data_IF_167500613299
#
_entry.id   IF_167500613299
#
_cell.length_a   1.000
_cell.length_b   1.000
_cell.length_c   1.000
_cell.angle_alpha   90.00
_cell.angle_beta   90.00
_cell.angle_gamma   90.00
#
_symmetry.space_group_name_H-M   'P 1'
#
loop_
_entity.id
_entity.type
_entity.pdbx_description
1 polymer ?
#
# COMPACT_ATOMS: atom_id res chain seq x y z
N UNK A 1 -12.69 -81.07 68.36
CA UNK A 1 -13.51 -80.33 67.75
C UNK A 1 -13.34 -79.34 68.53
N UNK A 2 -13.18 -78.33 67.78
CA UNK A 2 -13.01 -76.45 67.67
C UNK A 2 -14.09 -76.40 66.50
N UNK A 3 -15.11 -75.67 67.35
CA UNK A 3 -16.53 -75.31 66.48
C UNK A 3 -15.87 -74.05 65.36
N UNK A 4 -15.86 -74.00 64.12
CA UNK A 4 -15.63 -73.26 63.13
C UNK A 4 -17.30 -72.68 63.09
N UNK A 5 -16.82 -71.22 63.05
CA UNK A 5 -18.34 -70.10 62.81
C UNK A 5 -17.84 -68.74 63.04
N UNK A 6 -16.55 -68.37 62.42
CA UNK A 6 -16.12 -66.79 63.17
C UNK A 6 -14.30 -66.58 62.22
N UNK A 7 -14.46 -66.58 60.81
CA UNK A 7 -13.68 -66.18 60.26
C UNK A 7 -14.49 -66.41 58.77
N UNK A 8 -15.72 -65.91 58.38
CA UNK A 8 -16.31 -65.22 57.20
C UNK A 8 -16.28 -64.02 56.94
N UNK A 9 -16.55 -63.56 57.99
CA UNK A 9 -17.33 -61.80 58.08
C UNK A 9 -15.94 -60.96 58.08
N UNK A 10 -14.60 -61.89 58.42
CA UNK A 10 -13.61 -60.55 58.44
C UNK A 10 -12.43 -60.48 56.84
N UNK A 11 -12.89 -61.80 56.10
CA UNK A 11 -12.11 -62.14 55.14
C UNK A 11 -12.84 -61.23 54.34
N UNK A 12 -14.17 -61.03 53.96
CA UNK A 12 -15.01 -60.13 52.91
C UNK A 12 -14.86 -58.59 53.48
N UNK A 13 -14.61 -58.55 54.49
CA UNK A 13 -14.27 -57.10 54.95
C UNK A 13 -13.22 -56.56 54.13
N UNK A 14 -12.09 -57.51 54.39
CA UNK A 14 -10.22 -56.89 53.30
C UNK A 14 -10.18 -57.36 52.31
N UNK A 15 -10.93 -57.72 51.45
CA UNK A 15 -11.33 -57.54 50.47
C UNK A 15 -12.11 -56.60 49.78
N UNK A 16 -13.22 -55.94 50.34
CA UNK A 16 -13.56 -54.81 49.67
C UNK A 16 -13.24 -53.47 50.13
N UNK A 17 -11.93 -53.67 50.98
CA UNK A 17 -10.89 -51.98 51.19
C UNK A 17 -9.74 -52.27 49.66
N UNK A 18 -9.56 -53.14 49.72
CA UNK A 18 -8.46 -53.03 48.13
C UNK A 18 -9.25 -52.98 47.01
N UNK A 19 -10.63 -52.93 46.68
CA UNK A 19 -11.13 -52.26 45.12
C UNK A 19 -11.20 -50.81 45.29
N UNK A 20 -10.63 -49.92 46.41
CA UNK A 20 -11.20 -48.58 46.52
C UNK A 20 -9.80 -47.59 46.15
N UNK A 21 -8.89 -48.52 45.92
CA UNK A 21 -7.33 -47.83 45.27
C UNK A 21 -7.40 -46.96 43.94
N UNK A 22 -8.16 -47.96 43.19
CA UNK A 22 -7.76 -47.47 41.33
C UNK A 22 -9.31 -46.55 41.79
N UNK A 23 -8.51 -45.42 42.35
CA UNK A 23 -9.59 -43.78 42.15
C UNK A 23 -9.57 -43.90 40.52
N UNK A 24 -10.42 -43.58 39.87
CA UNK A 24 -10.67 -43.51 38.70
C UNK A 24 -9.73 -42.13 38.16
N UNK A 25 -8.82 -42.68 37.37
CA UNK A 25 -7.69 -41.83 36.57
C UNK A 25 -8.71 -40.95 35.72
N UNK A 26 -9.01 -39.29 36.51
CA UNK A 26 -9.47 -38.40 35.80
C UNK A 26 -9.14 -38.22 34.30
N UNK A 27 -9.76 -38.72 33.29
CA UNK A 27 -9.75 -39.07 31.95
C UNK A 27 -9.94 -37.45 31.35
N UNK A 28 -10.78 -36.59 32.06
CA UNK A 28 -11.82 -35.73 31.39
C UNK A 28 -11.25 -34.92 30.60
N UNK A 29 -9.68 -34.52 30.81
CA UNK A 29 -8.20 -33.64 30.05
C UNK A 29 -7.30 -34.42 29.19
N UNK A 30 -7.68 -36.05 28.89
CA UNK A 30 -7.12 -36.39 28.29
C UNK A 30 -7.35 -35.96 26.93
N UNK A 31 -6.68 -35.85 25.78
CA UNK A 31 -7.01 -35.41 24.86
C UNK A 31 -7.62 -34.22 24.30
N UNK A 32 -7.20 -33.21 25.80
CA UNK A 32 -7.45 -31.51 25.49
C UNK A 32 -5.94 -31.08 24.55
N UNK A 33 -6.57 -30.15 23.63
CA UNK A 33 -5.72 -29.08 23.03
C UNK A 33 -4.96 -28.50 24.10
N UNK A 34 -3.66 -28.15 24.43
CA UNK A 34 -3.09 -27.50 25.01
C UNK A 34 -2.85 -26.06 24.52
N UNK A 35 -2.78 -24.79 25.14
CA UNK A 35 -2.42 -23.82 24.78
C UNK A 35 -1.26 -23.89 23.28
N UNK A 36 -1.94 -23.17 22.34
CA UNK A 36 -1.32 -23.13 21.17
C UNK A 36 -0.75 -21.54 20.50
N UNK A 37 0.11 -21.16 20.21
CA UNK A 37 0.52 -19.88 19.69
C UNK A 37 0.75 -20.05 18.32
N UNK A 38 0.40 -19.24 17.07
CA UNK A 38 0.51 -18.73 15.65
C UNK A 38 0.33 -17.71 15.05
N UNK A 39 1.05 -17.60 14.00
CA UNK A 39 0.71 -16.29 13.13
C UNK A 39 -0.21 -16.85 12.21
N UNK A 40 -1.12 -15.97 12.30
CA UNK A 40 -2.54 -16.21 11.44
C UNK A 40 -2.12 -15.63 10.01
N UNK A 41 -1.14 -14.66 9.97
CA UNK A 41 -0.40 -14.12 8.83
C UNK A 41 1.37 -15.07 8.32
N UNK A 42 1.33 -15.99 8.22
CA UNK A 42 2.14 -16.80 8.08
C UNK A 42 3.12 -17.13 6.84
N UNK A 43 3.77 -17.40 6.81
CA UNK A 43 4.92 -17.57 5.67
C UNK A 43 5.63 -16.37 4.98
N UNK A 44 5.62 -15.86 4.01
CA UNK A 44 5.54 -14.70 2.64
C UNK A 44 4.63 -13.75 2.75
N UNK A 45 4.38 -12.60 3.66
CA UNK A 45 3.30 -11.63 3.20
C UNK A 45 3.97 -10.07 2.96
N UNK A 46 3.53 -9.28 1.73
CA UNK A 46 3.91 -8.51 1.34
C UNK A 46 2.52 -7.20 1.75
N UNK A 47 3.25 -6.03 1.86
CA UNK A 47 2.83 -4.75 2.15
C UNK A 47 3.38 -4.10 1.26
N UNK A 48 3.01 -2.57 0.88
CA UNK A 48 3.30 -1.55 -0.13
C UNK A 48 2.97 -0.42 1.21
N UNK A 49 3.71 0.06 1.13
CA UNK A 49 3.76 1.75 1.80
C UNK A 49 4.72 2.81 0.49
N UNK A 50 3.43 3.69 0.71
CA UNK A 50 3.99 4.90 -0.44
C UNK A 50 4.39 6.08 0.51
N UNK A 51 5.72 6.46 0.35
CA UNK A 51 6.51 7.43 1.18
C UNK A 51 5.96 8.88 0.96
N UNK A 52 4.97 9.13 1.84
CA UNK A 52 4.63 10.73 1.66
C UNK A 52 5.38 11.66 2.29
N UNK A 53 5.72 10.76 3.66
CA UNK A 53 6.97 11.59 5.04
C UNK A 53 7.80 10.82 5.11
N UNK A 54 8.92 11.06 5.94
CA UNK A 54 9.96 10.39 6.42
C UNK A 54 9.60 9.52 7.69
N UNK A 55 8.02 9.59 8.14
CA UNK A 55 7.59 9.57 9.47
C UNK A 55 8.13 7.53 10.06
N UNK A 56 8.51 7.50 10.88
CA UNK A 56 8.41 6.01 10.86
C UNK A 56 7.47 5.40 11.07
N UNK A 57 7.08 4.00 10.25
CA UNK A 57 6.07 3.08 10.34
C UNK A 57 5.70 1.93 10.82
N UNK A 58 4.51 2.22 11.62
CA UNK A 58 4.61 0.66 12.58
C UNK A 58 3.89 -0.30 12.11
N UNK A 59 4.27 -1.52 12.13
CA UNK A 59 3.93 -2.88 11.38
C UNK A 59 3.42 -3.25 12.36
N UNK A 60 1.86 -4.07 12.82
CA UNK A 60 1.83 -4.78 13.67
C UNK A 60 1.44 -6.42 13.37
N UNK A 61 2.28 -6.95 13.97
CA UNK A 61 2.14 -8.43 13.65
C UNK A 61 1.34 -9.48 14.83
N UNK A 62 0.26 -9.78 14.32
CA UNK A 62 -0.80 -10.74 15.16
C UNK A 62 -0.26 -11.86 15.68
N UNK A 63 -0.81 -12.05 16.64
CA UNK A 63 0.01 -13.28 17.39
C UNK A 63 -1.53 -13.87 17.68
N UNK A 64 -1.97 -15.07 16.97
CA UNK A 64 -3.49 -15.31 17.66
C UNK A 64 -3.02 -17.03 18.75
N UNK A 65 -3.79 -17.06 19.82
CA UNK A 65 -3.74 -18.27 20.58
C UNK A 65 -5.07 -19.44 20.61
N UNK A 66 -4.87 -20.27 20.01
CA UNK A 66 -5.82 -21.71 20.32
C UNK A 66 -5.62 -22.49 21.40
N UNK A 67 -6.54 -23.59 21.61
CA UNK A 67 -6.21 -24.57 22.64
C UNK A 67 -7.72 -24.25 23.85
N UNK A 68 -7.82 -25.39 24.38
CA UNK A 68 -9.25 -25.20 25.24
C UNK A 68 -8.55 -24.45 26.72
N UNK A 69 -7.52 -24.56 27.43
CA UNK A 69 -7.56 -24.33 28.73
C UNK A 69 -7.17 -22.74 28.75
N UNK A 70 -6.90 -22.18 27.64
CA UNK A 70 -7.30 -20.79 27.49
C UNK A 70 -6.61 -19.69 28.57
N UNK A 71 -5.42 -20.12 29.17
CA UNK A 71 -4.55 -19.68 30.07
C UNK A 71 -3.68 -18.23 30.27
N UNK A 72 -2.85 -17.98 30.79
CA UNK A 72 -2.18 -16.52 30.21
C UNK A 72 -1.28 -17.18 29.24
N UNK A 73 -0.42 -16.82 28.06
CA UNK A 73 1.02 -17.05 27.22
C UNK A 73 1.39 -16.23 27.01
N UNK A 74 2.50 -16.44 27.59
CA UNK A 74 3.86 -15.55 27.27
C UNK A 74 4.64 -16.36 25.87
N UNK A 75 4.94 -15.21 25.17
CA UNK A 75 6.12 -15.91 23.81
C UNK A 75 6.65 -14.69 23.58
N UNK A 76 7.74 -15.09 22.65
CA UNK A 76 8.28 -13.74 21.72
C UNK A 76 8.61 -14.04 20.18
N UNK A 77 9.18 -13.40 19.41
CA UNK A 77 9.38 -12.93 18.41
C UNK A 77 10.83 -13.10 18.69
N UNK A 78 11.57 -13.67 17.13
CA UNK A 78 12.61 -13.50 17.14
C UNK A 78 13.37 -13.74 15.61
N UNK A 79 14.21 -13.17 14.78
CA UNK A 79 14.65 -13.45 13.98
C UNK A 79 15.19 -14.74 12.90
N UNK A 80 14.41 -15.25 12.03
CA UNK A 80 15.09 -16.23 11.49
C UNK A 80 15.62 -16.30 9.98
N UNK A 81 16.70 -16.25 9.89
CA UNK A 81 17.84 -16.37 8.86
C UNK A 81 17.78 -17.51 8.17
N UNK A 82 17.84 -18.35 9.19
CA UNK A 82 17.06 -19.75 8.61
C UNK A 82 16.43 -20.11 7.51
N UNK A 83 15.20 -19.54 8.13
CA UNK A 83 13.80 -19.77 7.49
C UNK A 83 14.09 -18.91 6.28
N UNK A 84 14.49 -17.62 6.03
CA UNK A 84 14.74 -17.12 4.88
C UNK A 84 15.21 -17.83 3.85
N UNK A 85 17.10 -18.29 4.66
CA UNK A 85 17.58 -19.41 2.94
C UNK A 85 16.89 -20.22 2.70
N UNK A 86 16.06 -20.74 3.67
CA UNK A 86 15.15 -22.14 3.30
C UNK A 86 14.26 -21.62 1.61
N UNK A 87 13.56 -20.83 2.38
CA UNK A 87 12.36 -20.01 1.46
C UNK A 87 13.27 -19.82 0.01
N UNK A 88 14.12 -19.26 0.16
CA UNK A 88 15.29 -18.59 -1.13
C UNK A 88 15.09 -19.68 -2.11
N UNK A 89 15.80 -20.93 -1.24
CA UNK A 89 16.47 -22.10 -1.78
C UNK A 89 15.40 -22.69 -2.71
N UNK A 90 13.76 -22.63 -1.53
CA UNK A 90 12.79 -23.53 -2.49
C UNK A 90 12.35 -22.75 -3.17
N UNK A 91 12.19 -21.30 -3.23
CA UNK A 91 11.42 -20.39 -4.24
C UNK A 91 12.19 -19.59 -5.44
N UNK A 92 13.79 -20.03 -5.58
CA UNK A 92 14.73 -19.73 -6.53
C UNK A 92 14.70 -18.07 -6.37
N UNK A 93 14.76 -17.67 -5.13
CA UNK A 93 14.92 -15.60 -4.88
C UNK A 93 15.93 -15.98 -4.00
N UNK A 94 16.02 -14.50 -3.67
CA UNK A 94 17.89 -14.03 -3.09
C UNK A 94 17.68 -12.89 -2.31
N UNK A 95 16.27 -12.62 -1.48
CA UNK A 95 15.86 -12.45 -0.80
C UNK A 95 17.11 -11.60 0.15
N UNK A 96 17.53 -10.76 1.19
CA UNK A 96 18.32 -10.43 2.07
C UNK A 96 17.79 -9.85 3.22
N UNK A 97 18.13 -10.26 4.71
CA UNK A 97 17.05 -9.60 5.35
C UNK A 97 17.58 -8.18 5.66
N UNK A 98 16.71 -7.31 6.03
CA UNK A 98 17.04 -5.77 6.92
C UNK A 98 17.79 -6.22 7.92
N UNK A 99 18.43 -5.35 7.87
CA UNK A 99 19.27 -5.21 9.36
C UNK A 99 18.75 -4.24 10.47
N UNK A 100 18.88 -5.03 11.47
CA UNK A 100 18.25 -4.50 13.36
C UNK A 100 18.18 -2.90 13.28
N UNK A 101 19.34 -2.03 12.43
CA UNK A 101 19.48 -0.83 12.85
C UNK A 101 18.35 -0.15 12.16
N UNK A 102 17.79 -0.65 10.95
CA UNK A 102 16.71 0.10 10.24
C UNK A 102 14.88 -0.06 10.84
N UNK A 103 14.89 -1.21 12.13
CA UNK A 103 13.51 -1.03 12.75
C UNK A 103 14.20 -1.34 14.14
N UNK A 104 12.61 -1.43 14.81
CA UNK A 104 12.63 -1.62 15.84
C UNK A 104 11.78 -2.78 16.55
N UNK A 105 11.83 -3.83 16.89
CA UNK A 105 10.83 -4.97 17.28
C UNK A 105 10.88 -5.51 18.53
N UNK A 106 9.58 -5.21 19.15
CA UNK A 106 9.54 -5.50 20.40
C UNK A 106 9.36 -7.36 20.80
N UNK A 107 10.40 -7.17 21.09
CA UNK A 107 10.21 -9.05 20.71
C UNK A 107 9.64 -9.87 21.58
N UNK A 108 9.46 -9.51 23.19
CA UNK A 108 7.96 -9.77 23.78
C UNK A 108 6.84 -9.79 23.87
N UNK A 109 5.56 -10.71 24.17
CA UNK A 109 4.67 -10.45 23.80
C UNK A 109 3.60 -11.46 25.47
N UNK A 110 2.55 -10.83 25.40
CA UNK A 110 1.45 -11.52 26.47
C UNK A 110 0.35 -12.03 25.74
N UNK A 111 -0.06 -13.01 25.50
CA UNK A 111 -1.95 -13.24 25.90
C UNK A 111 -2.82 -13.22 27.15
N UNK A 112 -3.02 -12.29 27.92
CA UNK A 112 -4.16 -13.16 29.35
C UNK A 112 -5.00 -13.65 28.94
N UNK A 113 -5.20 -14.59 30.04
CA UNK A 113 -5.85 -15.35 30.01
C UNK A 113 -7.68 -15.08 29.72
N UNK A 114 -7.90 -15.64 28.93
CA UNK A 114 -9.64 -15.59 27.94
C UNK A 114 -9.60 -14.97 26.86
N UNK A 115 -7.80 -14.29 26.69
CA UNK A 115 -8.05 -13.64 25.37
C UNK A 115 -7.36 -14.20 24.30
N UNK A 116 -7.90 -14.36 23.07
CA UNK A 116 -6.87 -15.00 21.91
C UNK A 116 -6.33 -14.50 21.12
N UNK A 117 -5.68 -12.82 20.85
CA UNK A 117 -4.64 -12.47 20.52
C UNK A 117 -4.17 -11.30 21.61
N UNK A 118 -2.34 -11.52 20.31
CA UNK A 118 -1.82 -9.82 20.73
C UNK A 118 -1.36 -9.35 19.63
N UNK A 119 -0.93 -8.14 19.59
CA UNK A 119 -0.09 -7.71 18.01
C UNK A 119 1.19 -7.10 19.02
N UNK A 120 2.32 -7.58 18.40
CA UNK A 120 3.80 -6.80 18.58
C UNK A 120 3.98 -6.13 17.21
N UNK A 121 4.28 -4.71 18.15
CA UNK A 121 4.68 -3.43 16.92
C UNK A 121 6.46 -3.77 16.45
N UNK A 122 5.93 -3.71 14.99
CA UNK A 122 7.55 -3.31 14.21
C UNK A 122 7.55 -2.04 13.58
N UNK A 123 8.47 -1.60 14.56
CA UNK A 123 8.50 -0.06 13.73
C UNK A 123 9.85 0.38 12.84
N UNK A 124 9.53 0.72 11.43
CA UNK A 124 10.28 0.62 10.31
C UNK A 124 10.50 2.27 10.42
N UNK A 125 12.14 2.34 10.48
CA UNK A 125 12.95 3.73 10.64
C UNK A 125 13.02 4.23 8.80
N UNK A 126 11.84 4.60 8.25
CA UNK A 126 11.67 5.53 6.66
C UNK A 126 12.46 6.01 6.55
N UNK A 127 13.13 7.08 6.91
CA UNK A 127 14.19 7.99 6.52
C UNK A 127 15.54 6.88 6.54
N UNK A 128 15.54 6.25 7.57
CA UNK A 128 17.29 5.69 7.43
C UNK A 128 17.20 4.80 6.73
N UNK A 129 16.46 4.16 5.85
CA UNK A 129 16.07 3.09 4.97
C UNK A 129 16.17 3.51 3.97
N UNK A 130 15.17 4.64 3.57
CA UNK A 130 15.57 5.50 2.14
C UNK A 130 16.76 6.39 1.95
N UNK A 131 17.20 6.64 3.06
CA UNK A 131 18.49 7.43 2.59
C UNK A 131 19.60 6.19 2.77
N UNK A 132 19.43 5.33 3.34
CA UNK A 132 20.36 4.21 3.53
C UNK A 132 20.96 2.99 2.16
N UNK A 133 19.68 2.59 1.63
CA UNK A 133 19.53 1.47 0.81
C UNK A 133 17.83 2.39 -0.45
N UNK A 134 17.31 3.51 0.16
CA UNK A 134 16.76 4.02 -1.30
C UNK A 134 15.41 3.34 -1.10
N UNK A 135 14.48 3.27 -2.25
CA UNK A 135 12.99 2.87 -2.61
C UNK A 135 13.30 0.97 -2.64
N UNK A 136 12.60 -0.15 -2.40
CA UNK A 136 12.39 -1.14 -3.18
C UNK A 136 11.97 -2.09 -1.62
N UNK A 137 11.76 -3.28 -1.83
CA UNK A 137 11.34 -4.40 -1.03
C UNK A 137 12.47 -4.78 -0.20
N UNK A 138 11.87 -4.98 1.45
CA UNK A 138 12.91 -5.05 2.40
C UNK A 138 12.12 -6.48 3.00
N UNK A 139 13.31 -7.14 3.72
CA UNK A 139 12.48 -8.41 4.21
C UNK A 139 12.83 -8.91 5.68
N UNK A 140 12.07 -8.59 6.67
CA UNK A 140 11.69 -9.40 7.76
C UNK A 140 11.39 -10.12 7.65
N UNK A 141 12.78 -11.66 8.11
CA UNK A 141 12.20 -13.36 8.67
C UNK A 141 11.74 -13.24 10.38
N UNK A 142 10.82 -13.87 10.65
CA UNK A 142 10.65 -13.56 12.02
C UNK A 142 9.62 -15.10 11.96
N UNK A 143 9.95 -15.39 13.56
CA UNK A 143 9.42 -17.18 14.34
C UNK A 143 8.87 -16.34 15.32
N UNK A 144 7.82 -17.00 16.16
CA UNK A 144 7.48 -17.26 17.04
C UNK A 144 8.11 -18.14 17.91
N UNK A 145 8.35 -18.29 19.07
CA UNK A 145 8.87 -18.77 20.34
C UNK A 145 7.62 -18.82 21.05
N UNK A 146 7.50 -19.78 21.56
CA UNK A 146 6.51 -20.00 23.34
C UNK A 146 7.88 -20.10 24.56
N UNK A 147 7.23 -19.41 25.26
CA UNK A 147 7.86 -18.97 26.90
C UNK A 147 7.22 -19.88 27.76
N UNK A 148 6.05 -20.10 27.62
CA UNK A 148 5.13 -20.79 28.53
C UNK A 148 5.55 -22.05 29.11
N UNK A 149 5.58 -22.79 29.78
CA UNK A 149 5.64 -24.00 30.11
C UNK A 149 4.63 -25.37 29.87
N UNK A 150 4.93 -26.32 28.84
CA UNK A 150 3.31 -27.31 28.14
C UNK A 150 3.22 -26.01 27.31
N UNK A 151 3.41 -24.89 26.55
CA UNK A 151 3.08 -24.06 25.66
C UNK A 151 3.83 -24.45 24.31
N UNK A 152 2.67 -24.89 23.55
CA UNK A 152 3.07 -25.18 22.04
C UNK A 152 3.11 -24.28 21.40
N UNK A 153 3.71 -24.15 19.92
CA UNK A 153 3.89 -23.27 18.72
C UNK A 153 3.41 -24.37 17.58
N UNK A 154 1.88 -23.76 16.62
CA UNK A 154 1.88 -23.88 15.37
C UNK A 154 2.97 -24.49 14.46
N UNK A 155 3.54 -25.47 13.86
CA UNK A 155 4.80 -25.32 13.30
C UNK A 155 4.72 -24.59 12.40
N UNK A 156 3.57 -25.49 11.36
CA UNK A 156 3.20 -25.05 10.09
C UNK A 156 2.64 -23.29 9.98
N UNK A 157 2.54 -22.55 10.80
CA UNK A 157 2.36 -21.06 11.05
C UNK A 157 3.14 -20.37 11.94
N UNK A 158 4.23 -21.05 12.46
CA UNK A 158 5.48 -20.43 13.28
C UNK A 158 6.19 -19.65 12.92
N UNK A 159 6.31 -19.44 11.40
CA UNK A 159 6.97 -18.13 10.69
C UNK A 159 6.55 -17.52 9.84
N UNK A 160 7.49 -16.14 9.09
CA UNK A 160 6.61 -14.90 8.93
C UNK A 160 7.68 -14.14 8.08
N UNK A 161 7.55 -14.72 6.67
CA UNK A 161 9.04 -13.35 6.17
C UNK A 161 7.90 -11.93 5.81
N UNK A 162 7.97 -11.18 6.53
CA UNK A 162 7.44 -9.57 6.14
C UNK A 162 8.29 -9.19 5.22
N UNK A 163 7.63 -9.17 3.43
CA UNK A 163 8.39 -7.88 2.62
C UNK A 163 7.64 -6.75 2.66
N UNK A 164 8.13 -5.63 3.09
CA UNK A 164 7.54 -4.39 2.80
C UNK A 164 8.20 -3.56 1.61
N UNK A 165 7.33 -3.52 0.68
CA UNK A 165 7.80 -2.12 -0.67
C UNK A 165 7.74 -0.79 -0.27
N UNK A 166 8.56 -0.17 -0.39
CA UNK A 166 8.88 1.11 -0.25
C UNK A 166 8.91 1.55 -1.47
N UNK A 167 7.56 2.66 -2.05
CA UNK A 167 7.48 3.50 -3.26
C UNK A 167 7.16 5.12 -2.70
N UNK A 168 7.88 5.68 -4.22
CA UNK A 168 7.87 7.21 -4.59
C UNK A 168 6.35 7.33 -4.78
N UNK A 169 5.39 8.02 -4.12
CA UNK A 169 4.03 8.69 -4.34
C UNK A 169 4.28 9.15 -5.68
N UNK A 170 3.40 8.93 -6.95
CA UNK A 170 3.03 9.44 -8.12
C UNK A 170 2.32 10.69 -8.42
N UNK A 171 2.98 11.65 -8.61
CA UNK A 171 2.27 12.91 -9.42
C UNK A 171 2.29 12.72 -10.93
N UNK A 172 0.52 12.83 -11.05
CA UNK A 172 0.37 13.03 -12.20
C UNK A 172 -0.58 14.10 -12.73
N UNK A 173 -0.89 14.29 -13.88
CA UNK A 173 -2.01 15.00 -14.38
C UNK A 173 -3.07 13.87 -14.76
N UNK A 174 -4.15 14.09 -14.11
CA UNK A 174 -5.54 13.05 -14.09
C UNK A 174 -6.72 13.77 -15.51
N UNK A 175 -6.12 13.89 -16.54
CA UNK A 175 -6.91 14.06 -17.73
C UNK A 175 -6.58 12.78 -18.85
N UNK A 176 -7.42 12.69 -19.77
CA UNK A 176 -7.87 11.80 -20.69
C UNK A 176 -7.16 12.32 -21.70
N UNK A 177 -6.75 13.44 -21.53
CA UNK A 177 -5.71 13.86 -22.88
C UNK A 177 -4.68 14.39 -22.47
N UNK A 178 -3.60 13.43 -21.76
CA UNK A 178 -2.36 13.42 -21.20
C UNK A 178 -1.36 12.75 -22.35
N UNK A 179 -0.02 13.76 -22.13
CA UNK A 179 1.05 12.96 -23.39
C UNK A 179 0.59 13.99 -24.55
N UNK A 180 1.48 13.47 -25.18
CA UNK A 180 1.14 14.28 -26.81
C UNK A 180 -0.08 13.99 -27.48
N UNK A 181 -1.18 15.25 -27.45
CA UNK A 181 -1.99 15.27 -28.60
C UNK A 181 -2.69 16.80 -28.76
N UNK A 182 -3.92 16.53 -30.14
CA UNK A 182 -3.85 17.86 -31.07
C UNK A 182 -5.34 17.79 -30.93
N UNK A 183 -5.38 19.10 -30.79
CA UNK A 183 -7.07 19.76 -30.95
C UNK A 183 -7.13 20.38 -32.53
N UNK A 184 -7.89 20.02 -32.90
CA UNK A 184 -8.57 20.66 -34.25
C UNK A 184 -9.71 21.97 -34.05
N UNK A 185 -9.74 23.18 -34.49
CA UNK A 185 -10.62 24.29 -34.25
C UNK A 185 -10.77 24.55 -35.52
N UNK A 186 -10.54 24.20 -36.65
CA UNK A 186 -10.87 24.74 -38.58
C UNK A 186 -12.37 24.88 -38.65
N UNK A 187 -13.14 23.51 -37.61
CA UNK A 187 -14.89 24.18 -37.87
C UNK A 187 -15.46 24.35 -36.88
N UNK A 188 -16.40 25.47 -36.62
CA UNK A 188 -17.27 26.05 -35.52
C UNK A 188 -16.01 26.33 -34.49
N UNK A 189 -14.97 26.97 -34.55
CA UNK A 189 -14.43 27.07 -33.21
C UNK A 189 -15.28 27.53 -32.22
N UNK A 190 -14.82 27.51 -30.66
CA UNK A 190 -15.46 27.49 -29.73
C UNK A 190 -15.50 29.30 -29.46
N UNK A 191 -15.72 29.97 -28.50
CA UNK A 191 -15.30 31.31 -28.28
C UNK A 191 -13.65 30.33 -27.55
N UNK A 192 -14.15 29.93 -26.54
CA UNK A 192 -13.18 29.70 -25.36
C UNK A 192 -13.24 28.02 -25.41
N UNK A 193 -11.75 27.36 -24.99
CA UNK A 193 -11.69 25.62 -24.69
C UNK A 193 -10.98 25.39 -23.66
N UNK A 194 -11.83 24.88 -22.55
CA UNK A 194 -10.92 24.27 -21.19
C UNK A 194 -10.61 23.31 -21.62
N UNK A 195 -9.31 22.92 -20.94
CA UNK A 195 -8.92 21.60 -20.82
C UNK A 195 -8.45 20.98 -19.36
N UNK A 196 -8.96 20.06 -18.94
CA UNK A 196 -8.66 19.32 -17.61
C UNK A 196 -6.98 19.23 -17.17
N UNK A 197 -6.23 19.72 -16.32
CA UNK A 197 -5.09 19.70 -16.11
C UNK A 197 -4.72 19.49 -14.35
N UNK A 198 -5.94 18.56 -14.41
CA UNK A 198 -5.87 18.49 -12.78
C UNK A 198 -4.82 17.72 -12.19
N UNK A 199 -4.36 17.81 -11.29
CA UNK A 199 -2.90 17.18 -10.68
C UNK A 199 -3.41 15.99 -9.62
N UNK A 200 -2.76 14.97 -9.59
CA UNK A 200 -3.19 13.87 -8.90
C UNK A 200 -2.05 13.17 -8.54
N UNK A 201 -2.50 12.21 -7.07
CA UNK A 201 -1.20 11.70 -7.07
C UNK A 201 -1.91 10.16 -6.68
N UNK A 202 -1.32 9.09 -6.51
CA UNK A 202 -1.41 7.67 -6.70
C UNK A 202 -2.28 7.08 -5.00
N UNK A 203 -1.76 8.12 -4.33
CA UNK A 203 -2.44 7.96 -2.67
C UNK A 203 -2.21 9.33 -2.17
N UNK A 204 -3.45 8.94 -1.15
CA UNK A 204 -3.97 10.57 -0.53
C UNK A 204 -2.77 11.42 0.59
N UNK A 205 -2.88 12.40 0.50
CA UNK A 205 -1.74 12.83 0.83
C UNK A 205 -2.00 13.55 2.47
N UNK A 206 -0.54 12.69 2.93
CA UNK A 206 -0.87 13.05 4.39
C UNK A 206 -0.35 14.68 4.89
N UNK A 207 0.56 15.33 4.33
CA UNK A 207 0.41 17.03 4.07
C UNK A 207 -0.25 17.85 3.15
N UNK A 208 -0.36 19.26 3.87
CA UNK A 208 -0.61 19.91 2.24
C UNK A 208 0.76 20.13 1.29
N UNK A 209 0.93 19.77 -0.25
CA UNK A 209 2.14 19.58 -0.90
C UNK A 209 1.48 20.48 -2.05
N UNK A 210 2.28 21.38 -2.17
CA UNK A 210 2.28 22.35 -3.06
C UNK A 210 2.84 22.10 -4.70
N UNK A 211 1.99 21.95 -5.64
CA UNK A 211 2.40 21.74 -6.87
C UNK A 211 2.23 22.71 -8.11
N UNK A 212 3.47 22.77 -8.91
CA UNK A 212 3.79 24.07 -9.64
C UNK A 212 3.36 23.29 -11.17
N UNK A 213 3.09 24.33 -12.01
CA UNK A 213 2.91 24.11 -13.34
C UNK A 213 4.12 25.36 -13.92
N UNK A 214 4.02 24.96 -15.28
CA UNK A 214 5.18 25.85 -15.87
C UNK A 214 5.33 25.60 -17.26
N UNK A 215 5.54 26.49 -18.10
CA UNK A 215 5.92 26.16 -20.00
C UNK A 215 7.11 25.74 -19.75
N UNK A 216 7.10 24.85 -20.73
CA UNK A 216 8.68 24.16 -20.67
C UNK A 216 9.10 24.12 -22.24
N UNK A 217 9.59 25.12 -22.43
CA UNK A 217 10.12 25.07 -24.73
C UNK A 217 11.49 24.39 -24.54
N UNK A 218 11.91 23.61 -23.74
CA UNK A 218 12.80 22.56 -24.28
C UNK A 218 11.66 21.23 -24.67
N UNK A 219 10.29 21.54 -24.19
CA UNK A 219 9.90 20.44 -24.84
C UNK A 219 9.33 19.99 -26.57
N UNK A 220 9.36 21.51 -26.83
CA UNK A 220 9.09 21.57 -28.20
C UNK A 220 10.31 21.13 -29.22
N UNK A 221 9.70 20.37 -30.24
CA UNK A 221 10.48 20.10 -31.50
C UNK A 221 10.70 21.58 -32.09
N UNK A 222 12.38 21.01 -33.19
CA UNK A 222 12.92 22.37 -33.56
C UNK A 222 11.76 22.89 -34.60
N UNK A 223 10.48 22.37 -35.32
CA UNK A 223 9.52 22.76 -35.87
C UNK A 223 8.65 23.54 -35.48
N UNK A 224 8.15 23.33 -34.35
CA UNK A 224 7.20 23.58 -33.05
C UNK A 224 6.97 24.90 -32.67
N UNK A 225 6.26 25.80 -32.98
CA UNK A 225 5.86 27.22 -32.14
C UNK A 225 5.10 27.53 -30.93
N UNK A 226 6.02 27.71 -29.88
CA UNK A 226 5.17 27.78 -28.64
C UNK A 226 3.93 28.82 -29.20
N UNK A 227 2.59 28.50 -28.35
CA UNK A 227 1.56 30.10 -28.50
C UNK A 227 1.77 30.37 -26.87
N UNK A 228 1.93 31.63 -27.77
CA UNK A 228 1.71 32.63 -26.88
C UNK A 228 0.97 33.02 -25.39
N UNK A 229 1.60 33.13 -24.29
CA UNK A 229 0.91 33.11 -23.17
C UNK A 229 -0.28 34.06 -23.11
N UNK A 230 -0.47 34.78 -23.90
CA UNK A 230 -2.18 36.04 -23.80
C UNK A 230 -2.81 34.98 -24.46
N UNK A 231 -2.34 33.82 -24.86
CA UNK A 231 -4.06 33.29 -25.22
C UNK A 231 -4.41 31.80 -24.33
N UNK A 232 -3.68 31.78 -23.60
CA UNK A 232 -3.93 31.28 -22.87
C UNK A 232 -4.43 31.41 -21.00
N UNK A 233 -4.58 30.59 -20.46
CA UNK A 233 -4.36 30.72 -19.02
C UNK A 233 -4.69 29.34 -17.89
N UNK A 234 -3.88 29.11 -16.90
CA UNK A 234 -4.16 28.13 -15.91
C UNK A 234 -3.57 28.58 -14.87
N UNK A 235 -3.95 27.78 -13.82
CA UNK A 235 -2.96 28.12 -12.35
C UNK A 235 -2.08 27.49 -12.03
N UNK A 236 -1.02 28.32 -12.46
CA UNK A 236 0.35 28.02 -12.03
C UNK A 236 1.16 27.22 -10.70
N UNK A 237 0.16 27.52 -9.05
CA UNK A 237 0.11 27.00 -8.55
C UNK A 237 -0.55 27.13 -7.09
N UNK A 238 -0.81 25.47 -7.06
CA UNK A 238 -2.12 24.94 -6.28
C UNK A 238 -1.49 24.06 -5.01
N UNK A 239 -2.19 23.75 -4.18
CA UNK A 239 -1.96 23.05 -2.98
C UNK A 239 -3.00 21.49 -2.96
N UNK A 240 -2.28 20.65 -3.22
CA UNK A 240 -2.95 19.14 -2.90
C UNK A 240 -3.45 19.27 -1.20
N UNK A 241 -4.23 19.41 -0.47
CA UNK A 241 -4.56 19.49 1.11
C UNK A 241 -4.45 18.17 1.55
N UNK A 242 -3.96 18.38 2.70
CA UNK A 242 -3.97 16.81 3.31
C UNK A 242 -5.25 15.88 3.48
N UNK A 243 -4.95 14.93 2.95
CA UNK A 243 -6.17 14.15 3.21
C UNK A 243 -6.56 13.76 1.55
N UNK A 244 -6.40 14.95 0.86
CA UNK A 244 -7.06 14.66 -0.86
C UNK A 244 -5.92 13.71 -1.40
N UNK A 245 -6.60 13.32 -3.09
CA UNK A 245 -5.50 13.14 -3.51
C UNK A 245 -5.11 13.97 -4.65
N UNK A 246 -6.26 15.38 -5.02
CA UNK A 246 -6.17 15.33 -6.38
C UNK A 246 -5.95 17.29 -5.90
N UNK A 247 -5.83 18.01 -7.25
CA UNK A 247 -6.45 19.38 -7.00
C UNK A 247 -6.56 20.11 -8.45
N UNK A 248 -7.70 20.40 -8.67
CA UNK A 248 -8.57 20.50 -9.99
C UNK A 248 -7.34 21.81 -10.78
N UNK A 249 -7.33 21.80 -11.85
CA UNK A 249 -6.53 22.91 -12.35
C UNK A 249 -7.07 22.44 -13.98
N UNK A 250 -7.18 24.08 -14.21
CA UNK A 250 -7.61 23.96 -16.12
C UNK A 250 -7.16 25.09 -17.15
N UNK A 251 -6.87 24.36 -17.71
CA UNK A 251 -5.95 25.33 -19.08
C UNK A 251 -7.50 25.87 -19.84
N UNK A 252 -7.52 27.21 -19.81
CA UNK A 252 -8.63 27.90 -20.50
C UNK A 252 -7.93 28.62 -21.81
N UNK A 253 -8.36 28.25 -23.25
CA UNK A 253 -7.78 29.23 -24.42
C UNK A 253 -8.80 30.57 -24.57
N UNK A 254 -7.94 30.95 -25.29
CA UNK A 254 -8.77 32.13 -26.21
C UNK A 254 -8.77 32.02 -27.45
N UNK A 255 -9.50 30.81 -27.63
CA UNK A 255 -9.67 30.05 -29.32
C UNK A 255 -9.96 31.36 -29.95
N UNK A 256 -11.12 32.41 -30.12
CA UNK A 256 -11.70 33.73 -30.77
C UNK A 256 -10.41 34.04 -31.29
N UNK A 257 -9.08 34.36 -30.49
CA UNK A 257 -8.12 35.34 -30.58
C UNK A 257 -6.85 34.62 -30.83
N UNK A 258 -7.34 33.45 -30.92
CA UNK A 258 -5.76 32.69 -31.09
C UNK A 258 -5.56 32.99 -33.09
N UNK A 259 -3.69 33.20 -33.07
CA UNK A 259 -3.47 33.67 -34.61
C UNK A 259 -3.50 31.99 -35.49
N UNK A 260 -4.34 32.21 -36.62
CA UNK A 260 -3.94 31.04 -37.52
C UNK A 260 -2.89 30.30 -37.58
N UNK A 261 -2.33 29.24 -37.34
CA UNK A 261 -1.31 28.11 -37.44
C UNK A 261 -1.42 26.76 -36.90
N UNK A 262 -0.14 25.92 -36.87
CA UNK A 262 -0.26 25.12 -35.62
C UNK A 262 0.59 26.03 -34.75
N UNK A 263 0.57 25.51 -33.27
CA UNK A 263 0.78 26.14 -32.12
C UNK A 263 0.98 25.11 -31.05
N UNK A 264 2.02 25.21 -30.58
CA UNK A 264 2.31 24.08 -29.21
C UNK A 264 2.08 24.68 -27.56
N UNK A 265 1.45 24.09 -27.03
CA UNK A 265 1.48 24.81 -25.69
C UNK A 265 2.11 23.67 -24.47
N UNK A 266 3.29 23.62 -24.75
CA UNK A 266 4.21 22.81 -24.04
C UNK A 266 4.40 23.00 -22.12
N UNK A 267 3.25 22.17 -21.46
CA UNK A 267 2.82 22.26 -20.09
C UNK A 267 3.82 20.95 -19.19
N UNK A 268 3.86 21.91 -18.46
CA UNK A 268 4.90 21.12 -17.47
C UNK A 268 4.39 20.95 -15.99
N UNK A 269 4.27 19.36 -15.27
CA UNK A 269 3.61 20.13 -14.37
C UNK A 269 5.46 19.23 -13.33
N UNK A 270 5.52 20.41 -12.75
CA UNK A 270 6.89 21.00 -12.07
C UNK A 270 6.56 20.23 -10.52
N UNK A 271 7.51 19.94 -9.80
CA UNK A 271 8.24 19.29 -8.63
C UNK A 271 7.26 20.00 -7.43
N UNK A 272 6.89 19.33 -6.45
CA UNK A 272 6.52 19.42 -5.13
C UNK A 272 7.52 19.43 -4.30
N UNK A 273 7.13 20.76 -3.26
CA UNK A 273 7.92 20.91 -1.93
C UNK A 273 7.62 19.57 -1.71
N UNK A 274 9.05 18.79 -0.65
CA UNK A 274 8.47 18.20 0.36
C UNK A 274 9.19 16.47 0.07
N UNK A 275 8.71 16.02 -1.11
CA UNK A 275 8.98 14.76 -1.70
C UNK A 275 9.77 14.43 -2.18
N UNK A 276 10.72 13.38 -1.84
CA UNK A 276 11.95 12.99 -2.37
C UNK A 276 12.12 12.20 -3.92
N UNK A 277 12.30 13.45 -4.71
CA UNK A 277 12.52 13.10 -6.49
C UNK A 277 11.45 12.22 -7.24
N UNK A 278 11.09 12.59 -8.30
CA UNK A 278 10.20 11.81 -8.92
C UNK A 278 10.29 12.06 -10.38
N UNK A 279 10.06 11.60 -11.48
CA UNK A 279 9.98 11.86 -13.29
C UNK A 279 9.01 12.66 -13.34
N UNK A 280 8.52 13.43 -13.38
CA UNK A 280 7.86 14.49 -13.94
C UNK A 280 6.82 13.99 -15.61
N UNK A 281 5.87 13.47 -15.41
CA UNK A 281 5.39 13.29 -16.35
C UNK A 281 4.67 14.43 -17.43
N UNK A 282 4.95 13.79 -18.74
CA UNK A 282 5.09 15.30 -19.82
C UNK A 282 3.56 15.70 -20.53
N UNK A 283 3.30 16.39 -20.96
CA UNK A 283 1.81 16.68 -21.79
C UNK A 283 2.61 17.75 -23.01
N UNK A 284 2.10 17.42 -24.41
CA UNK A 284 2.45 17.97 -25.31
C UNK A 284 1.35 18.46 -26.35
N UNK A 285 0.87 19.36 -25.78
CA UNK A 285 -0.41 19.93 -27.09
C UNK A 285 0.17 20.40 -28.28
N UNK A 286 -0.24 19.64 -29.60
CA UNK A 286 0.16 19.77 -30.57
C UNK A 286 -1.74 20.15 -31.44
N UNK A 287 -1.20 21.56 -31.48
CA UNK A 287 -2.16 21.64 -32.72
C UNK A 287 -2.18 21.44 -33.97
N UNK A 288 -3.37 20.54 -34.27
CA UNK A 288 -3.28 20.81 -36.36
C UNK A 288 -4.46 21.52 -36.81
N UNK A 289 -4.24 21.60 -38.09
CA UNK A 289 -4.81 22.99 -38.92
C UNK A 289 -5.96 23.85 -38.34
N UNK A 290 -5.95 24.86 -39.07
CA UNK A 290 -7.29 25.59 -38.99
C UNK A 290 -7.39 25.95 -40.34
N UNK A 291 -8.05 25.71 -41.46
CA UNK A 291 -8.63 25.83 -42.76
C UNK A 291 -9.98 26.36 -42.49
N UNK A 292 -9.66 28.02 -41.84
CA UNK A 292 -10.97 28.98 -42.32
C UNK A 292 -11.14 28.82 -44.10
N UNK A 293 -11.46 28.77 -44.91
CA UNK A 293 -12.01 29.36 -46.11
C UNK A 293 -12.74 30.80 -45.64
N UNK A 294 -12.83 31.52 -45.15
CA UNK A 294 -12.97 33.20 -45.53
C UNK A 294 -13.59 32.99 -47.18
N UNK A 295 -14.48 32.55 -48.19
CA UNK A 295 -14.71 33.30 -49.31
C UNK A 295 -16.17 34.16 -48.78
N UNK A 296 -16.11 35.64 -48.35
CA UNK A 296 -16.95 36.12 -48.40
C UNK A 296 -16.88 37.38 -49.59
N UNK A 297 -17.96 37.17 -50.30
CA UNK A 297 -18.40 38.43 -51.35
C UNK A 297 -20.14 38.29 -51.26
N UNK A 298 -20.72 39.31 -51.00
CA UNK A 298 -22.15 39.71 -50.84
C UNK A 298 -22.80 40.50 -52.39
N UNK A 299 -24.02 40.06 -52.59
CA UNK A 299 -24.67 40.76 -53.67
C UNK A 299 -24.37 40.30 -55.21
N UNK A 300 -25.80 40.39 -55.62
CA UNK A 300 -27.05 41.47 -55.83
C UNK A 300 -27.97 40.78 -56.62
N UNK A 301 -29.44 40.70 -56.28
CA UNK A 301 -30.43 40.51 -56.53
C UNK A 301 -30.69 40.05 -58.43
N UNK A 302 -31.36 39.05 -58.73
CA UNK A 302 -32.87 39.14 -59.59
C UNK A 302 -33.32 38.02 -60.61
N UNK A 303 -34.62 37.38 -59.93
CA UNK A 303 -35.73 37.32 -60.97
C UNK A 303 -35.23 36.41 -62.25
N UNK A 304 -35.90 35.27 -62.81
CA UNK A 304 -37.35 35.09 -63.52
C UNK A 304 -37.44 33.33 -63.27
N UNK A 305 -39.05 33.48 -63.41
CA UNK A 305 -39.55 32.03 -63.92
C UNK A 305 -39.21 31.07 -64.81
N UNK A 306 -40.13 29.76 -64.82
CA UNK A 306 -40.28 29.08 -65.71
C UNK A 306 -39.68 29.07 -67.09
N UNK A 307 -39.38 27.86 -67.44
CA UNK A 307 -39.96 26.77 -68.42
C UNK A 307 -39.25 25.25 -68.06
#
# INVERSE_FOLDING_TARGET
MVKGRRMKKYLILFLTATLSLTACRDTRFDDMISDSIYLPKSDLQSGTITVMNEDDYTHKIWIHKAGYFQNKFDGNLSLDATYLDTYNASHNTDYEILNEKYFTLQKDFEIAAGVNEASVPLILKIEDIIKDLGYGTYYVPLRINSKTEGGTVNVEKSNLILAITLKQPVLTIYSEKKGAFSLDFSTNPPEKYDLDLTAGLDVKSSMDLNVSYTTDVSLLSQEDKALDTKFYSFKTDLTIPSGEQYVENFLTLDVAKMPRGKWVIPIRLMHISKLPFQKVPLMILNGQETIFSRTKLLFLHRYFMIK
#
